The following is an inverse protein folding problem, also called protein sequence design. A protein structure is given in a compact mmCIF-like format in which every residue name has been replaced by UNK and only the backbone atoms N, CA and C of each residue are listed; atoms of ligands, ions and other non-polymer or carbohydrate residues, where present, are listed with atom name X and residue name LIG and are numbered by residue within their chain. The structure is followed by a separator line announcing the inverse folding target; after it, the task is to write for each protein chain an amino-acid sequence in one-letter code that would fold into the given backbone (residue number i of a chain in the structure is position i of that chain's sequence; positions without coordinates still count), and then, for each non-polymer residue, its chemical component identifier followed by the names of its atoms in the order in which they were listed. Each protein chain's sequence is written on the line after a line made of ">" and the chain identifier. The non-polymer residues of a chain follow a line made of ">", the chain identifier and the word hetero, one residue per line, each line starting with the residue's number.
data_IF_128814732764
#
_entry.id   IF_128814732764
#
_cell.length_a   1.000
_cell.length_b   1.000
_cell.length_c   1.000
_cell.angle_alpha   90.00
_cell.angle_beta   90.00
_cell.angle_gamma   90.00
#
_symmetry.space_group_name_H-M   'P 1'
#
loop_
_entity.id
_entity.type
_entity.pdbx_description
1 polymer ?
#
# COMPACT_ATOMS: atom_id res chain seq x y z
N UNK A 1 31.86 -3.14 -34.15
CA UNK A 1 31.11 -1.58 -33.73
C UNK A 1 29.94 -1.94 -33.13
N UNK A 2 29.36 -1.57 -31.62
CA UNK A 2 27.86 -1.28 -31.19
C UNK A 2 27.65 -1.64 -29.77
N UNK A 3 28.32 -2.42 -28.85
CA UNK A 3 28.19 -2.83 -27.62
C UNK A 3 28.40 -2.23 -26.36
N UNK A 4 29.07 -0.94 -26.44
CA UNK A 4 30.08 -0.31 -25.36
C UNK A 4 28.82 0.96 -24.56
N UNK A 5 27.84 0.92 -25.45
CA UNK A 5 27.37 2.03 -25.07
C UNK A 5 25.91 1.81 -23.77
N UNK A 6 25.46 0.46 -23.35
CA UNK A 6 24.21 0.44 -22.50
C UNK A 6 24.73 0.22 -20.95
N UNK A 7 26.10 0.00 -21.31
CA UNK A 7 26.96 -0.21 -19.59
C UNK A 7 27.17 1.08 -18.75
N UNK A 8 27.82 1.88 -19.78
CA UNK A 8 28.53 3.52 -19.00
C UNK A 8 27.18 4.27 -18.60
N UNK A 9 26.18 3.96 -18.26
CA UNK A 9 24.90 4.61 -18.30
C UNK A 9 23.87 3.96 -17.17
N UNK A 10 24.38 2.98 -16.80
CA UNK A 10 23.71 2.33 -15.72
C UNK A 10 24.43 2.15 -14.49
N UNK A 11 26.10 2.54 -14.43
CA UNK A 11 26.84 2.58 -13.50
C UNK A 11 27.53 4.04 -13.05
N UNK A 12 26.60 5.02 -14.14
CA UNK A 12 27.21 6.52 -13.44
C UNK A 12 26.08 6.79 -12.59
N UNK A 13 26.78 7.96 -11.35
CA UNK A 13 26.36 7.83 -10.09
C UNK A 13 25.21 9.32 -10.93
N UNK A 14 23.70 8.61 -10.70
CA UNK A 14 22.62 10.91 -11.05
C UNK A 14 22.88 10.83 -9.61
N UNK A 15 23.17 12.33 -9.87
CA UNK A 15 23.36 13.43 -8.97
C UNK A 15 21.99 13.62 -8.71
N UNK A 16 21.43 13.81 -7.57
CA UNK A 16 19.70 13.58 -7.12
C UNK A 16 19.31 15.21 -7.58
N UNK A 17 20.16 16.22 -8.49
CA UNK A 17 19.21 17.30 -9.33
C UNK A 17 18.68 16.72 -10.19
N UNK A 18 19.00 16.02 -10.85
CA UNK A 18 19.12 15.29 -12.30
C UNK A 18 18.15 13.74 -12.32
N UNK A 19 17.33 13.35 -10.88
CA UNK A 19 16.73 12.38 -11.17
C UNK A 19 15.00 12.46 -11.67
N UNK A 20 14.59 13.63 -11.87
CA UNK A 20 13.47 13.53 -12.02
C UNK A 20 13.11 13.13 -13.28
N UNK A 21 12.50 11.84 -13.91
CA UNK A 21 11.56 11.90 -15.25
C UNK A 21 13.31 11.43 -16.23
N UNK A 22 14.53 11.19 -15.80
CA UNK A 22 15.44 10.69 -16.78
C UNK A 22 14.69 9.13 -17.18
N UNK A 23 15.33 8.53 -18.12
CA UNK A 23 15.31 7.34 -18.91
C UNK A 23 15.57 6.20 -18.02
N UNK A 24 16.92 6.48 -17.49
CA UNK A 24 18.00 5.65 -16.39
C UNK A 24 16.63 5.59 -15.16
N UNK A 25 16.38 7.11 -14.66
CA UNK A 25 15.70 6.34 -13.71
C UNK A 25 14.16 5.89 -13.60
N UNK A 26 13.78 6.39 -14.46
CA UNK A 26 12.65 5.25 -15.05
C UNK A 26 12.78 3.99 -15.19
N UNK A 27 13.61 3.40 -15.90
CA UNK A 27 14.25 2.30 -16.12
C UNK A 27 15.00 1.56 -14.63
N UNK A 28 15.39 2.21 -13.80
CA UNK A 28 16.10 1.52 -12.91
C UNK A 28 14.97 1.30 -11.98
N UNK A 29 13.94 2.13 -11.81
CA UNK A 29 12.63 2.00 -11.27
C UNK A 29 11.72 1.15 -11.33
N UNK A 30 11.37 0.89 -12.50
CA UNK A 30 10.81 -0.28 -13.41
C UNK A 30 11.26 -1.82 -12.79
N UNK A 31 12.57 -1.53 -12.54
CA UNK A 31 13.70 -3.02 -12.95
C UNK A 31 13.62 -3.35 -11.29
N UNK A 32 13.24 -2.28 -10.30
CA UNK A 32 12.78 -2.43 -8.98
C UNK A 32 11.29 -3.30 -8.27
N UNK A 33 10.92 -2.28 -9.24
CA UNK A 33 9.09 -2.59 -8.86
C UNK A 33 9.54 -4.42 -9.63
N UNK A 34 9.65 -5.01 -10.64
CA UNK A 34 9.87 -5.96 -11.17
C UNK A 34 10.34 -6.79 -10.39
N UNK A 35 11.59 -6.68 -9.54
CA UNK A 35 12.21 -7.74 -8.73
C UNK A 35 11.60 -7.43 -7.14
N UNK A 36 10.58 -6.57 -7.00
CA UNK A 36 9.75 -7.10 -5.63
C UNK A 36 8.36 -7.28 -6.38
N UNK A 37 7.80 -7.34 -7.38
CA UNK A 37 6.78 -8.85 -8.07
C UNK A 37 7.25 -9.95 -8.09
N UNK A 38 8.28 -10.20 -8.91
CA UNK A 38 9.10 -11.72 -8.40
C UNK A 38 9.80 -12.18 -7.38
N UNK A 39 9.88 -11.60 -6.24
CA UNK A 39 10.13 -11.66 -5.05
C UNK A 39 8.52 -12.13 -4.26
N UNK A 40 8.08 -11.47 -4.41
CA UNK A 40 6.63 -11.41 -3.75
C UNK A 40 6.24 -12.72 -3.69
N UNK A 41 6.18 -13.30 -5.30
CA UNK A 41 5.61 -14.17 -5.78
C UNK A 41 6.25 -15.65 -5.34
N UNK A 42 6.81 -15.57 -4.20
CA UNK A 42 7.73 -16.49 -4.46
C UNK A 42 7.37 -17.24 -2.91
N UNK A 43 7.71 -17.98 -2.55
CA UNK A 43 7.07 -18.58 -0.72
C UNK A 43 8.74 -17.97 -0.07
N UNK A 44 8.55 -17.22 0.69
CA UNK A 44 9.75 -16.92 1.67
C UNK A 44 9.31 -18.12 2.72
N UNK A 45 10.46 -18.71 3.46
CA UNK A 45 10.75 -20.04 3.92
C UNK A 45 10.22 -19.11 5.70
N UNK A 46 11.16 -18.12 5.95
CA UNK A 46 11.38 -17.10 6.75
C UNK A 46 10.20 -15.83 6.81
N UNK A 47 9.24 -15.80 7.76
CA UNK A 47 8.42 -14.55 7.73
C UNK A 47 9.43 -13.02 8.14
N UNK A 48 10.86 -13.39 8.54
CA UNK A 48 11.12 -11.81 8.87
C UNK A 48 12.11 -11.62 7.63
N UNK A 49 12.37 -12.43 6.51
CA UNK A 49 13.53 -12.27 6.11
C UNK A 49 13.26 -11.57 4.46
N UNK A 50 11.84 -10.93 4.70
CA UNK A 50 11.27 -10.71 2.82
C UNK A 50 12.08 -9.17 2.54
N UNK A 51 12.22 -8.04 3.56
CA UNK A 51 12.94 -7.14 3.16
C UNK A 51 14.58 -7.29 3.34
N UNK A 52 15.49 -7.89 3.88
CA UNK A 52 16.67 -8.67 3.93
C UNK A 52 17.17 -9.49 2.59
N UNK A 53 16.32 -10.03 1.99
CA UNK A 53 15.82 -10.90 0.85
C UNK A 53 16.09 -10.73 -0.53
N UNK A 54 15.77 -8.76 -0.53
CA UNK A 54 16.15 -8.30 -1.38
C UNK A 54 17.53 -6.86 -1.20
N UNK A 55 17.96 -7.02 0.10
CA UNK A 55 18.80 -6.26 0.25
C UNK A 55 20.11 -5.67 -0.32
N UNK A 56 20.59 -7.07 -1.17
CA UNK A 56 21.73 -6.51 -1.92
C UNK A 56 21.44 -6.34 -3.34
N UNK A 57 20.22 -5.98 -3.71
CA UNK A 57 19.59 -5.61 -5.02
C UNK A 57 19.18 -3.54 -4.78
N UNK A 58 18.52 -3.80 -3.38
CA UNK A 58 18.49 -2.26 -2.69
C UNK A 58 19.44 -1.64 -2.45
N UNK A 59 20.90 -1.72 -2.15
CA UNK A 59 22.42 -1.39 -2.18
C UNK A 59 22.58 -0.89 -3.09
N UNK A 60 22.62 -1.98 -4.16
CA UNK A 60 23.30 -1.49 -5.22
C UNK A 60 22.66 -0.74 -6.25
N UNK A 61 21.09 -0.39 -6.04
CA UNK A 61 20.33 0.60 -6.59
C UNK A 61 20.68 1.92 -6.07
N UNK A 62 21.03 1.72 -4.65
CA UNK A 62 21.36 3.31 -3.71
C UNK A 62 22.52 3.68 -4.80
N UNK A 63 23.59 2.37 -4.36
CA UNK A 63 25.30 3.08 -4.97
C UNK A 63 25.00 4.20 -6.64
N UNK A 64 23.74 3.35 -7.18
CA UNK A 64 24.09 4.22 -8.57
C UNK A 64 22.69 5.14 -8.79
N UNK A 65 21.73 5.56 -8.07
CA UNK A 65 21.02 6.55 -7.88
C UNK A 65 21.20 7.75 -6.84
N UNK A 66 22.04 6.90 -5.45
CA UNK A 66 22.19 7.85 -4.34
C UNK A 66 20.48 8.12 -3.87
N UNK A 67 19.78 7.29 -3.87
CA UNK A 67 18.25 7.41 -3.36
C UNK A 67 18.26 7.08 -1.88
N UNK A 68 17.48 7.36 -1.20
CA UNK A 68 17.27 6.55 0.30
C UNK A 68 16.10 5.66 0.04
N UNK A 69 16.78 4.72 0.54
CA UNK A 69 15.48 3.69 0.80
C UNK A 69 14.42 3.54 2.09
N UNK A 70 13.32 3.25 1.45
CA UNK A 70 12.42 3.36 3.05
C UNK A 70 11.43 2.20 2.96
N UNK A 71 11.88 1.07 3.36
CA UNK A 71 10.90 0.01 3.95
C UNK A 71 11.00 -0.75 2.85
N UNK A 72 11.80 -0.95 1.53
CA UNK A 72 11.12 -1.66 0.33
C UNK A 72 10.88 -1.23 -1.04
N UNK A 73 10.63 0.39 -0.05
CA UNK A 73 10.48 1.69 -0.84
C UNK A 73 11.81 2.81 -1.17
N UNK A 74 11.59 3.56 -2.51
CA UNK A 74 12.20 4.67 -2.90
C UNK A 74 11.76 5.55 -2.64
N UNK A 75 12.88 6.98 -1.68
CA UNK A 75 12.30 8.08 -2.20
C UNK A 75 12.07 9.22 -2.85
N UNK A 76 12.44 8.84 -3.88
CA UNK A 76 12.56 9.42 -5.36
C UNK A 76 11.04 9.28 -5.90
N UNK A 77 10.61 8.33 -5.84
CA UNK A 77 9.67 7.32 -6.79
C UNK A 77 7.98 6.83 -5.14
N UNK A 78 8.44 7.21 -4.03
CA UNK A 78 7.52 6.99 -2.78
C UNK A 78 5.97 7.27 -3.28
N UNK A 79 5.38 8.29 -4.24
CA UNK A 79 4.12 8.44 -4.29
C UNK A 79 3.37 7.58 -5.19
N UNK A 80 4.28 7.17 -6.04
CA UNK A 80 4.36 6.31 -7.23
C UNK A 80 4.33 4.56 -6.34
N UNK A 81 5.28 4.25 -5.39
CA UNK A 81 5.45 2.83 -5.17
C UNK A 81 4.87 2.70 -3.86
N UNK A 82 3.64 3.65 -3.56
CA UNK A 82 2.85 3.50 -2.78
C UNK A 82 1.44 3.03 -2.83
N UNK A 83 1.59 3.09 -4.33
CA UNK A 83 0.04 2.49 -5.16
C UNK A 83 0.66 0.87 -5.08
N UNK A 84 1.24 0.30 -4.92
CA UNK A 84 1.55 -0.92 -4.42
C UNK A 84 -0.02 -1.62 -3.80
N UNK A 85 -0.79 -2.50 -4.53
CA UNK A 85 -1.68 -3.47 -4.06
C UNK A 85 -1.70 -5.04 -3.53
N UNK A 86 -2.02 -5.62 -2.97
CA UNK A 86 -2.14 -7.51 -3.69
C UNK A 86 -2.36 -7.68 -4.59
N UNK A 87 -2.17 -8.29 -5.67
CA UNK A 87 -2.67 -8.60 -6.86
C UNK A 87 -3.94 -9.72 -6.55
N UNK A 88 -5.13 -8.80 -6.89
CA UNK A 88 -6.33 -9.62 -6.81
C UNK A 88 -6.54 -10.87 -7.73
N UNK A 89 -5.72 -11.04 -8.88
CA UNK A 89 -5.83 -11.71 -9.45
C UNK A 89 -4.90 -13.32 -9.16
N UNK A 90 -3.94 -13.24 -8.55
CA UNK A 90 -3.08 -14.19 -8.17
C UNK A 90 -3.59 -15.09 -7.58
N UNK A 91 -3.58 -16.49 -7.72
CA UNK A 91 -3.62 -17.94 -7.12
C UNK A 91 -3.80 -17.72 -5.67
N UNK A 92 -2.89 -16.97 -5.10
CA UNK A 92 -2.56 -16.84 -3.88
C UNK A 92 -3.21 -15.39 -2.92
N UNK A 93 -3.67 -15.35 -3.80
CA UNK A 93 -4.98 -13.73 -3.03
C UNK A 93 -5.79 -14.02 -1.99
N UNK A 94 -6.40 -14.67 -1.99
CA UNK A 94 -7.08 -15.22 -0.77
C UNK A 94 -7.03 -16.38 -0.02
N UNK A 95 -5.37 -17.00 0.12
CA UNK A 95 -4.19 -17.84 1.00
C UNK A 95 -2.96 -16.49 1.16
N UNK A 96 -3.35 -15.27 0.92
CA UNK A 96 -2.55 -13.96 1.63
C UNK A 96 -2.66 -14.10 2.70
N UNK A 97 -1.80 -13.86 4.15
CA UNK A 97 -1.69 -13.80 5.18
C UNK A 97 -0.85 -12.71 5.73
N UNK A 98 -1.02 -11.76 6.79
CA UNK A 98 0.26 -10.55 7.52
C UNK A 98 0.85 -11.91 8.29
N UNK A 99 2.28 -11.49 8.14
CA UNK A 99 3.34 -11.83 9.22
C UNK A 99 2.98 -12.09 10.82
N UNK A 100 3.31 -12.89 11.20
CA UNK A 100 2.71 -13.37 12.97
C UNK A 100 3.53 -12.42 13.31
N UNK A 101 4.47 -11.81 13.13
CA UNK A 101 5.80 -10.99 13.73
C UNK A 101 5.89 -9.86 12.89
N UNK A 102 5.90 -8.78 13.64
CA UNK A 102 6.46 -7.38 12.92
C UNK A 102 7.83 -7.26 12.40
N UNK A 103 8.02 -7.05 10.62
CA UNK A 103 8.65 -7.30 10.14
C UNK A 103 8.76 -6.09 9.23
N UNK A 104 7.88 -5.31 8.91
CA UNK A 104 7.38 -3.65 7.91
C UNK A 104 6.38 -3.13 8.39
N UNK A 105 6.65 -1.74 8.64
CA UNK A 105 5.70 -0.99 8.45
C UNK A 105 4.40 -1.36 7.45
N UNK A 106 2.91 -0.74 7.73
CA UNK A 106 1.70 -1.73 7.12
C UNK A 106 1.86 -0.90 5.75
N UNK A 107 2.31 0.44 5.64
CA UNK A 107 2.42 1.34 4.10
C UNK A 107 3.44 0.21 2.91
N UNK A 108 4.33 -0.36 3.72
CA UNK A 108 5.22 -0.78 2.90
C UNK A 108 4.27 -2.43 2.37
N UNK A 109 4.73 -2.71 1.28
CA UNK A 109 4.70 -4.32 0.49
C UNK A 109 4.89 -5.49 1.11
N UNK A 110 5.93 -5.27 1.98
CA UNK A 110 6.80 -6.29 2.79
C UNK A 110 6.11 -6.87 3.90
N UNK A 111 5.13 -5.97 4.04
CA UNK A 111 3.54 -6.03 5.77
C UNK A 111 2.93 -7.52 5.01
N UNK A 112 2.74 -7.41 4.05
CA UNK A 112 1.54 -8.94 4.05
C UNK A 112 2.27 -9.86 3.13
N UNK A 113 1.74 -11.31 3.28
CA UNK A 113 2.58 -12.23 2.12
C UNK A 113 1.64 -12.29 0.81
N UNK A 114 2.14 -13.03 -0.27
CA UNK A 114 1.67 -12.83 -1.31
C UNK A 114 1.73 -11.96 -2.58
N UNK A 115 1.39 -12.47 -3.42
CA UNK A 115 1.83 -11.26 -4.97
C UNK A 115 1.19 -9.85 -4.75
N UNK A 116 2.27 -8.73 -5.18
CA UNK A 116 2.31 -7.77 -5.26
C UNK A 116 1.96 -7.33 -6.70
N UNK A 117 1.56 -6.11 -6.61
CA UNK A 117 1.77 -5.12 -8.15
C UNK A 117 1.91 -3.60 -7.91
N UNK A 118 2.55 -3.10 -8.83
CA UNK A 118 2.23 -1.57 -8.89
C UNK A 118 1.75 -0.71 -10.03
N UNK A 119 0.74 -1.69 -10.53
CA UNK A 119 0.33 -1.54 -12.21
C UNK A 119 -0.82 -0.86 -11.76
N UNK A 120 -1.32 0.29 -10.78
CA UNK A 120 -2.21 1.20 -10.76
C UNK A 120 -2.18 1.97 -12.37
N UNK A 121 -3.09 2.38 -13.00
CA UNK A 121 -3.50 3.13 -14.02
C UNK A 121 -3.17 4.79 -13.70
N UNK A 122 -2.79 4.55 -12.78
CA UNK A 122 -2.38 6.28 -11.93
C UNK A 122 -1.19 7.19 -12.74
N UNK A 123 -1.22 8.05 -13.38
CA UNK A 123 0.21 9.59 -12.97
C UNK A 123 0.36 10.24 -11.85
N UNK A 124 1.54 10.64 -11.87
CA UNK A 124 1.52 11.06 -10.93
C UNK A 124 0.48 12.54 -10.70
N UNK A 125 0.07 13.36 -11.57
CA UNK A 125 -1.20 14.16 -11.69
C UNK A 125 -2.37 13.25 -11.41
N UNK A 126 -2.96 12.58 -11.30
CA UNK A 126 -4.01 11.45 -10.93
C UNK A 126 -3.94 11.83 -9.13
N UNK A 127 -2.47 12.01 -8.66
CA UNK A 127 -2.70 11.60 -7.29
C UNK A 127 -3.04 13.31 -6.39
N UNK A 128 -3.68 12.13 -5.25
CA UNK A 128 -4.60 13.31 -4.45
C UNK A 128 -4.20 13.56 -2.90
N UNK A 129 -3.42 12.59 -2.71
CA UNK A 129 -2.92 12.49 -1.80
C UNK A 129 -0.83 12.82 -1.47
N UNK A 130 -0.58 13.58 -0.45
CA UNK A 130 0.91 14.00 -0.13
C UNK A 130 1.24 13.28 0.55
N UNK A 131 2.86 13.07 -0.03
CA UNK A 131 3.68 12.52 1.45
C UNK A 131 4.08 13.57 1.70
N UNK A 132 4.18 14.00 3.43
CA UNK A 132 4.61 14.95 4.16
C UNK A 132 6.11 14.36 4.61
N UNK A 133 6.35 13.42 5.53
CA UNK A 133 7.39 12.54 5.93
C UNK A 133 7.23 11.10 5.51
N UNK A 134 8.40 10.25 5.62
CA UNK A 134 8.82 9.64 5.69
C UNK A 134 9.97 8.65 6.67
N UNK A 135 9.66 8.01 7.21
CA UNK A 135 11.28 7.36 8.31
C UNK A 135 10.85 5.98 8.85
N UNK A 136 11.83 5.33 8.55
CA UNK A 136 12.27 4.28 8.82
C UNK A 136 13.47 3.54 9.99
N UNK A 137 12.78 3.15 10.93
CA UNK A 137 14.23 2.59 12.10
C UNK A 137 14.36 1.13 11.53
N UNK A 138 16.09 0.76 11.10
CA UNK A 138 16.34 -0.27 10.89
C UNK A 138 16.63 -1.00 12.08
N UNK A 139 16.76 -2.63 12.10
CA UNK A 139 17.00 -3.21 13.22
C UNK A 139 18.40 -2.86 13.27
N UNK A 140 19.65 -2.76 12.71
CA UNK A 140 21.07 -2.47 12.30
C UNK A 140 21.12 -1.18 11.83
N UNK A 141 21.37 -0.28 12.39
CA UNK A 141 22.23 0.91 11.84
C UNK A 141 22.89 0.77 11.24
N UNK A 142 24.23 -0.55 10.63
CA UNK A 142 24.54 -0.62 9.84
C UNK A 142 24.58 -1.27 8.09
N UNK A 143 23.00 -1.42 8.02
CA UNK A 143 22.28 -2.30 6.90
C UNK A 143 20.93 -1.40 6.97
N UNK A 144 20.97 -0.41 6.46
CA UNK A 144 19.70 0.25 6.24
C UNK A 144 19.08 -0.16 5.04
N UNK A 145 19.21 -1.06 4.48
CA UNK A 145 18.94 -2.28 3.36
C UNK A 145 17.71 -3.24 3.92
N UNK A 146 18.09 -3.73 4.90
CA UNK A 146 17.82 -4.93 5.37
C UNK A 146 16.19 -4.95 6.39
N UNK A 147 16.45 -5.60 7.79
CA UNK A 147 15.34 -5.77 8.31
C UNK A 147 15.19 -4.03 8.87
N UNK A 148 14.29 -4.02 8.93
CA UNK A 148 13.52 -2.59 10.09
C UNK A 148 12.69 -3.28 11.56
N UNK A 149 12.75 -1.91 12.55
CA UNK A 149 12.32 -2.27 14.09
C UNK A 149 10.46 -1.54 14.01
N UNK A 150 10.73 -0.26 12.68
CA UNK A 150 9.53 0.62 12.98
C UNK A 150 9.33 0.91 11.50
N UNK A 151 8.71 2.22 11.33
CA UNK A 151 8.62 3.12 9.98
C UNK A 151 7.57 4.01 10.57
N UNK A 152 7.18 5.47 9.98
CA UNK A 152 6.25 6.09 9.97
C UNK A 152 6.00 6.54 8.72
N UNK A 153 5.01 6.90 8.04
CA UNK A 153 4.79 7.84 6.85
C UNK A 153 3.35 8.72 7.19
N UNK A 154 3.95 10.19 7.18
CA UNK A 154 3.07 11.25 7.74
C UNK A 154 2.27 11.82 6.02
N UNK A 155 1.40 11.73 5.89
CA UNK A 155 0.38 11.44 4.32
C UNK A 155 -0.61 12.31 4.54
N UNK A 156 -0.92 13.07 3.91
CA UNK A 156 -1.66 14.47 3.73
C UNK A 156 -2.99 13.93 2.97
N UNK A 157 -4.44 14.00 3.11
CA UNK A 157 -5.07 13.80 1.84
C UNK A 157 -6.79 13.24 2.11
N UNK A 158 -7.42 13.72 1.86
CA UNK A 158 -9.08 13.02 1.38
C UNK A 158 -9.01 11.81 2.25
N UNK A 159 -10.02 12.21 3.60
CA UNK A 159 -9.97 10.95 4.64
C UNK A 159 -11.33 10.58 5.33
N UNK A 160 -12.00 9.72 4.71
CA UNK A 160 -13.27 9.47 5.16
C UNK A 160 -13.51 8.50 6.01
N UNK A 161 -14.00 8.32 6.98
CA UNK A 161 -14.59 7.37 8.07
C UNK A 161 -16.17 6.74 8.11
N UNK A 162 -16.23 5.65 8.03
CA UNK A 162 -17.77 4.64 7.97
C UNK A 162 -17.77 4.05 9.12
N UNK A 163 -19.04 3.90 9.77
CA UNK A 163 -19.28 2.13 10.38
C UNK A 163 -18.75 1.01 10.01
N UNK A 164 -18.19 0.47 10.44
CA UNK A 164 -17.32 -0.60 9.91
C UNK A 164 -18.80 -1.92 9.54
N UNK A 165 -20.27 -1.60 10.47
CA UNK A 165 -21.24 -2.25 10.14
C UNK A 165 -21.89 -1.93 8.68
N UNK A 166 -21.96 -1.16 8.63
CA UNK A 166 -22.59 -0.31 6.99
C UNK A 166 -21.55 -1.03 5.85
N UNK A 167 -20.29 -1.44 5.89
CA UNK A 167 -19.17 -1.44 4.77
C UNK A 167 -19.65 -2.82 3.80
N UNK A 168 -20.46 -3.71 4.26
CA UNK A 168 -21.32 -5.13 3.81
C UNK A 168 -22.32 -4.82 2.98
N UNK A 169 -22.92 -3.53 3.37
CA UNK A 169 -24.12 -3.03 2.43
C UNK A 169 -23.61 -2.38 1.47
N UNK A 170 -22.41 -1.80 1.27
CA UNK A 170 -21.93 -0.63 0.50
C UNK A 170 -21.06 -1.20 -0.26
N UNK A 171 -20.12 -2.00 0.37
CA UNK A 171 -18.80 -2.24 -0.73
C UNK A 171 -18.81 -4.01 -1.38
N UNK A 172 -18.52 -4.06 -1.76
CA UNK A 172 -18.14 -5.63 -2.24
C UNK A 172 -16.48 -5.81 -1.65
N UNK A 173 -16.28 -7.05 -1.18
CA UNK A 173 -15.10 -7.00 -0.15
C UNK A 173 -14.34 -8.40 -0.61
N UNK A 174 -13.24 -7.91 -1.03
CA UNK A 174 -12.31 -9.59 -1.58
C UNK A 174 -13.36 -10.56 -2.56
N UNK A 175 -14.38 -9.39 -3.38
CA UNK A 175 -14.86 -9.96 -4.82
C UNK A 175 -14.84 -9.83 -6.30
N UNK A 176 -14.52 -11.16 -7.11
CA UNK A 176 -14.31 -11.00 -8.37
C UNK A 176 -15.46 -10.92 -8.68
N UNK A 177 -16.95 -11.09 -8.17
CA UNK A 177 -18.58 -10.82 -8.78
C UNK A 177 -18.64 -9.71 -8.92
N UNK A 178 -19.13 -8.84 -9.68
CA UNK A 178 -19.56 -8.01 -10.31
C UNK A 178 -21.47 -8.05 -9.87
N UNK A 179 -21.54 -7.56 -8.61
CA UNK A 179 -23.14 -7.06 -8.57
C UNK A 179 -23.21 -5.99 -8.95
N UNK A 180 -24.69 -5.37 -9.29
CA UNK A 180 -24.85 -5.00 -9.93
C UNK A 180 -25.06 -3.30 -9.08
N UNK A 181 -24.90 -3.47 -7.63
CA UNK A 181 -24.83 -1.93 -7.07
C UNK A 181 -24.50 -1.54 -5.86
N UNK A 182 -22.59 -1.75 -5.92
CA UNK A 182 -21.74 -1.05 -4.82
C UNK A 182 -21.14 -0.03 -5.19
N UNK A 183 -20.91 0.65 -3.95
CA UNK A 183 -19.86 2.03 -4.04
C UNK A 183 -18.61 1.75 -4.36
N UNK A 184 -17.60 0.73 -3.58
CA UNK A 184 -16.58 0.73 -4.57
C UNK A 184 -16.42 -0.73 -4.14
N UNK A 185 -15.21 -1.56 -4.76
CA UNK A 185 -14.50 -2.92 -4.20
C UNK A 185 -13.55 -2.43 -2.96
N UNK A 186 -13.84 -3.15 -2.16
CA UNK A 186 -12.52 -3.31 -0.97
C UNK A 186 -11.89 -4.81 -1.31
N UNK A 187 -10.39 -4.63 -0.78
CA UNK A 187 -9.47 -5.75 -1.07
C UNK A 187 -8.88 -5.66 0.68
N UNK A 188 -8.79 -6.48 0.89
CA UNK A 188 -8.01 -6.70 2.50
C UNK A 188 -6.47 -7.45 2.50
N UNK A 189 -6.03 -6.32 3.29
CA UNK A 189 -4.66 -7.05 3.15
C UNK A 189 -4.37 -8.60 3.76
N UNK A 190 -3.74 -9.58 3.17
CA UNK A 190 -4.16 -11.03 3.62
C UNK A 190 -5.46 -11.25 4.68
N UNK A 191 -4.96 -11.90 5.89
CA UNK A 191 -6.23 -12.29 6.81
C UNK A 191 -6.79 -11.47 7.32
N UNK A 192 -6.84 -10.05 7.16
CA UNK A 192 -8.00 -8.72 7.72
C UNK A 192 -9.29 -9.34 7.52
N UNK A 193 -9.95 -9.23 8.42
CA UNK A 193 -11.24 -9.27 8.28
C UNK A 193 -12.11 -8.14 8.27
N UNK A 194 -13.32 -7.78 7.88
CA UNK A 194 -14.09 -6.60 8.25
C UNK A 194 -15.65 -7.53 8.81
N UNK A 195 -16.27 -7.35 10.16
CA UNK A 195 -17.50 -7.84 10.12
C UNK A 195 -18.48 -8.24 8.59
N UNK A 196 -18.59 -9.45 8.66
CA UNK A 196 -19.61 -9.51 7.49
C UNK A 196 -20.76 -9.29 7.72
N UNK A 197 -21.73 -9.29 6.48
CA UNK A 197 -23.36 -8.63 6.78
C UNK A 197 -23.44 -9.74 7.63
N UNK A 198 -24.13 -9.42 8.68
CA UNK A 198 -24.73 -10.88 9.39
C UNK A 198 -25.15 -11.85 9.35
N UNK A 199 -24.48 -12.82 9.07
CA UNK A 199 -25.24 -14.26 8.93
C UNK A 199 -24.96 -14.96 10.47
N UNK A 200 -24.55 -14.75 11.30
CA UNK A 200 -24.06 -15.52 12.16
C UNK A 200 -23.91 -14.17 13.75
N UNK A 201 -24.67 -13.84 14.04
CA UNK A 201 -25.18 -13.46 15.43
C UNK A 201 -26.28 -14.79 15.97
N UNK A 202 -25.89 -15.63 16.49
CA UNK A 202 -26.93 -16.46 17.11
C UNK A 202 -27.73 -15.42 18.16
N UNK A 203 -29.23 -16.19 18.66
CA UNK A 203 -29.96 -14.99 19.08
C UNK A 203 -29.65 -15.14 20.52
N UNK A 204 -28.56 -15.63 20.95
CA UNK A 204 -27.87 -16.33 22.33
C UNK A 204 -26.68 -15.38 23.19
N UNK A 205 -25.78 -14.70 22.01
CA UNK A 205 -25.18 -13.68 22.39
C UNK A 205 -25.37 -12.23 22.89
N UNK A 206 -25.19 -11.98 24.35
CA UNK A 206 -25.69 -11.95 25.53
C UNK A 206 -25.45 -9.98 25.17
N UNK A 207 -26.58 -9.54 24.72
CA UNK A 207 -26.42 -7.91 24.49
C UNK A 207 -25.95 -7.36 26.44
N UNK A 208 -24.88 -7.10 26.39
CA UNK A 208 -24.49 -6.26 27.76
C UNK A 208 -23.02 -5.36 27.22
N UNK A 209 -22.34 -6.07 26.60
CA UNK A 209 -21.48 -4.96 25.87
C UNK A 209 -21.49 -3.86 24.50
N UNK A 210 -21.32 -2.38 25.10
CA UNK A 210 -21.54 -1.65 24.34
C UNK A 210 -20.49 -1.86 23.41
N UNK A 211 -20.93 -2.27 22.03
CA UNK A 211 -19.85 -2.40 20.84
C UNK A 211 -20.00 -0.97 20.50
N UNK A 212 -18.80 -0.73 20.99
CA UNK A 212 -18.11 0.66 20.39
C UNK A 212 -18.24 0.63 18.97
N UNK A 213 -19.02 1.03 17.82
CA UNK A 213 -18.80 0.68 16.56
C UNK A 213 -17.44 1.11 16.40
N UNK A 214 -16.85 0.57 15.82
CA UNK A 214 -15.19 -0.01 14.97
C UNK A 214 -15.25 1.20 14.01
N UNK A 215 -14.33 1.84 13.33
CA UNK A 215 -14.57 2.45 12.52
C UNK A 215 -13.77 2.45 11.47
N UNK A 216 -13.94 2.19 9.87
CA UNK A 216 -13.07 1.92 8.98
C UNK A 216 -13.07 3.24 8.38
N UNK A 217 -11.12 3.62 8.18
CA UNK A 217 -11.48 5.02 7.27
C UNK A 217 -10.87 4.46 5.86
N UNK A 218 -10.72 5.60 5.18
CA UNK A 218 -10.42 5.47 3.35
C UNK A 218 -9.70 6.68 3.45
N UNK A 219 -8.30 6.00 2.73
CA UNK A 219 -7.62 7.33 2.62
C UNK A 219 -7.89 7.26 1.10
N UNK A 220 -8.23 8.48 0.45
CA UNK A 220 -7.84 8.94 -1.19
C UNK A 220 -6.43 8.91 -1.56
N UNK A 221 -5.99 8.07 -2.23
CA UNK A 221 -4.53 8.38 -2.62
C UNK A 221 -4.37 8.94 -4.35
N UNK A 222 -5.10 8.37 -5.45
CA UNK A 222 -5.01 9.02 -6.26
C UNK A 222 -6.63 8.99 -7.07
N UNK A 223 -7.16 9.39 -8.09
CA UNK A 223 -8.10 9.97 -9.04
C UNK A 223 -8.04 9.40 -9.98
N UNK A 224 -8.44 8.33 -11.19
CA UNK A 224 -7.82 8.22 -12.65
C UNK A 224 -8.73 9.32 -13.08
N UNK A 225 -8.24 9.42 -14.32
CA UNK A 225 -9.15 10.70 -15.48
C UNK A 225 -10.57 10.83 -15.27
N UNK A 226 -11.62 9.92 -14.85
CA UNK A 226 -12.48 9.67 -14.75
C UNK A 226 -12.96 10.23 -13.39
N UNK A 227 -12.42 10.59 -12.61
CA UNK A 227 -12.58 10.82 -11.13
C UNK A 227 -12.80 9.74 -10.11
N UNK A 228 -12.39 8.02 -11.00
CA UNK A 228 -12.69 7.71 -9.38
C UNK A 228 -11.28 7.26 -8.46
N UNK A 229 -11.58 6.82 -7.32
CA UNK A 229 -10.86 6.87 -6.73
C UNK A 229 -10.20 5.74 -6.12
N UNK A 230 -8.94 5.79 -5.96
CA UNK A 230 -7.78 4.62 -5.74
C UNK A 230 -7.33 5.23 -4.05
N UNK A 231 -7.69 3.97 -2.96
CA UNK A 231 -6.88 4.79 -1.73
C UNK A 231 -6.71 3.15 -0.80
N UNK A 232 -6.21 3.50 0.15
CA UNK A 232 -6.12 2.84 1.21
C UNK A 232 -7.52 2.56 2.39
N UNK A 233 -7.74 1.71 2.50
CA UNK A 233 -8.59 0.93 3.98
C UNK A 233 -7.65 0.56 4.87
N UNK A 234 -8.37 1.78 5.96
CA UNK A 234 -7.05 2.28 7.40
C UNK A 234 -8.18 1.79 8.27
N UNK A 235 -7.23 1.11 9.66
CA UNK A 235 -7.47 1.04 10.92
C UNK A 235 -7.33 1.88 11.93
N UNK A 236 -7.80 2.66 12.38
CA UNK A 236 -6.97 3.32 13.36
C UNK A 236 -6.18 2.92 14.77
N UNK A 237 -5.76 3.12 15.32
CA UNK A 237 -5.07 2.43 15.70
C UNK A 237 -4.45 3.70 17.03
N UNK A 238 -4.44 3.23 18.77
CA UNK A 238 -4.36 3.84 19.72
C UNK A 238 -2.84 3.86 20.35
N UNK A 239 -2.34 5.24 19.96
CA UNK A 239 -0.50 4.64 20.58
C UNK A 239 -0.27 6.33 20.77
N UNK A 240 -0.43 6.16 22.57
CA UNK A 240 0.39 7.19 23.33
C UNK A 240 -0.65 8.74 22.73
N UNK A 241 -1.95 8.49 22.72
CA UNK A 241 -2.94 9.43 22.95
C UNK A 241 -2.19 10.26 21.53
N UNK A 242 -1.67 9.57 20.45
CA UNK A 242 -1.65 9.77 18.68
C UNK A 242 -2.44 9.00 17.94
N UNK A 243 -3.21 9.83 17.27
CA UNK A 243 -4.21 8.98 16.67
C UNK A 243 -3.03 8.75 15.07
N UNK A 244 -2.68 6.93 15.13
CA UNK A 244 -2.22 6.59 14.10
C UNK A 244 -2.79 5.36 13.46
N UNK A 245 -2.31 4.83 12.37
CA UNK A 245 -3.17 4.17 11.29
C UNK A 245 -2.65 2.83 10.91
N UNK A 246 -3.43 2.19 10.88
CA UNK A 246 -2.23 0.67 10.02
C UNK A 246 -3.59 0.84 8.99
N UNK A 247 -2.66 0.16 7.76
CA UNK A 247 -3.12 -0.41 6.88
C UNK A 247 -3.59 -1.40 6.52
N UNK A 248 -4.99 -1.92 6.46
CA UNK A 248 -5.50 -2.95 6.09
C UNK A 248 -6.14 -3.51 4.72
N UNK A 249 -6.23 -3.11 3.73
CA UNK A 249 -6.14 -2.70 2.75
C UNK A 249 -6.57 -2.04 1.65
N UNK A 250 -6.74 -1.93 0.24
CA UNK A 250 -7.15 -0.95 -0.55
C UNK A 250 -8.75 -0.86 -1.23
N UNK A 251 -9.32 0.39 -1.69
CA UNK A 251 -10.12 0.36 -2.59
C UNK A 251 -9.78 0.90 -3.50
N UNK A 252 -11.06 0.47 -4.88
CA UNK A 252 -11.38 1.03 -5.99
C UNK A 252 -12.55 1.42 -6.39
N UNK A 253 -12.84 1.75 -7.39
CA UNK A 253 -14.51 2.43 -8.18
C UNK A 253 -14.85 0.89 -8.29
N UNK A 254 -16.40 0.44 -8.28
CA UNK A 254 -16.86 -0.27 -9.26
C UNK A 254 -17.39 0.05 -10.48
N UNK A 255 -16.99 0.17 -11.45
CA UNK A 255 -17.34 0.40 -12.83
C UNK A 255 -18.86 0.21 -13.09
N UNK A 256 -19.87 0.88 -12.59
CA UNK A 256 -20.97 1.87 -12.96
C UNK A 256 -21.70 2.18 -11.96
N UNK A 257 -21.69 3.80 -11.79
CA UNK A 257 -22.76 4.49 -12.08
C UNK A 257 -22.48 6.32 -12.37
N UNK A 258 -22.31 6.12 -13.86
CA UNK A 258 -21.97 7.44 -14.34
C UNK A 258 -23.14 8.64 -13.85
N UNK A 259 -23.54 8.45 -12.82
CA UNK A 259 -24.84 9.64 -12.28
C UNK A 259 -24.74 9.77 -11.17
N UNK A 260 -23.87 9.00 -10.56
CA UNK A 260 -23.67 9.50 -8.82
C UNK A 260 -22.47 10.53 -8.40
N UNK A 261 -22.55 11.03 -7.76
CA UNK A 261 -21.28 11.68 -6.99
C UNK A 261 -20.42 10.27 -6.30
N UNK A 262 -19.53 10.24 -6.82
CA UNK A 262 -18.52 9.55 -6.26
C UNK A 262 -18.64 9.30 -4.14
N UNK A 263 -18.46 8.36 -3.48
CA UNK A 263 -18.87 8.47 -2.10
C UNK A 263 -17.79 8.74 -1.19
N UNK A 264 -16.52 9.07 -1.93
CA UNK A 264 -15.80 9.87 -1.61
C UNK A 264 -15.14 11.72 -2.09
N UNK A 265 -16.21 11.79 -2.62
CA UNK A 265 -16.50 13.55 -2.94
C UNK A 265 -16.90 14.31 -2.09
N UNK A 266 -15.77 15.54 -1.96
CA UNK A 266 -15.33 16.14 -1.11
C UNK A 266 -15.46 15.87 0.48
N UNK A 267 -14.62 14.61 0.64
CA UNK A 267 -14.40 14.21 1.96
C UNK A 267 -12.73 15.53 2.56
N UNK A 268 -13.10 15.51 3.52
CA UNK A 268 -12.02 16.79 4.28
C UNK A 268 -10.54 16.29 3.82
N UNK A 269 -9.42 16.75 3.88
CA UNK A 269 -8.50 16.72 4.18
C UNK A 269 -7.71 16.52 5.45
N UNK A 270 -7.41 15.58 5.44
CA UNK A 270 -6.62 15.07 7.20
C UNK A 270 -4.91 15.03 7.03
N UNK A 271 -4.32 15.58 8.13
CA UNK A 271 -2.79 14.76 7.48
C UNK A 271 -2.78 13.40 9.02
N UNK A 272 -2.45 12.29 8.59
CA UNK A 272 -2.72 11.70 9.09
C UNK A 272 -1.18 10.64 9.63
N UNK A 273 -0.58 9.63 10.37
CA UNK A 273 0.39 8.46 10.34
C UNK A 273 0.03 7.37 10.31
N UNK A 274 0.84 6.90 9.46
CA UNK A 274 0.47 5.33 9.08
C UNK A 274 1.78 4.46 9.71
N UNK A 275 1.67 3.69 10.35
CA UNK A 275 2.31 2.61 10.98
C UNK A 275 2.54 1.38 10.47
#
# INVERSE_FOLDING_TARGET
>A
MGINRLESYIFSPLTASTVEKSPQAMFLHNTWTDAVMDLSRRKITEESDKLPAISGVAQQMHLITGDSYLAGLWKASLHFELMWLQDAAAEDFHHAKRPTTYRAPSWSWASVEGTVTFSGPFEEEDLVAEVIQCEVLPVDPSNLFGAVSGGHLVINGPLRSLDEKLIPEYFQINSTDAREVSLAKIYLDGDEILPSSAKTLMPNDVPGSVQTSQRIWFLDMARNKHGDPFGYVLRQQTQQNIRVFRRIGWFENTTRSIDKPFWTQDTPVETITLI
#
